data_IF_144448150283
#
_entry.id   IF_144448150283
#
_cell.length_a   1.000
_cell.length_b   1.000
_cell.length_c   1.000
_cell.angle_alpha   90.00
_cell.angle_beta   90.00
_cell.angle_gamma   90.00
#
_symmetry.space_group_name_H-M   'P 1'
#
loop_
_entity.id
_entity.type
_entity.pdbx_description
1 polymer ?
#
# COMPACT_ATOMS: atom_id res chain seq x y z
N UNK A 1 1.95 -20.68 9.00
CA UNK A 1 0.74 -19.43 8.83
C UNK A 1 -0.05 -20.11 8.57
N UNK A 2 -1.18 -19.50 9.79
CA UNK A 2 -2.41 -19.94 9.95
C UNK A 2 -3.24 -19.37 8.53
N UNK A 3 -4.18 -20.19 7.57
CA UNK A 3 -4.31 -19.51 6.18
C UNK A 3 -5.66 -18.38 6.66
N UNK A 4 -5.70 -17.57 7.27
CA UNK A 4 -6.91 -16.58 7.79
C UNK A 4 -6.13 -15.57 8.16
N UNK A 5 -4.52 -15.13 7.59
CA UNK A 5 -4.12 -14.18 7.88
C UNK A 5 -3.25 -13.59 6.17
N UNK A 6 -3.32 -14.69 5.03
CA UNK A 6 -3.21 -13.70 3.94
C UNK A 6 -4.19 -12.84 3.59
N UNK A 7 -5.65 -13.00 3.92
CA UNK A 7 -6.31 -11.83 3.36
C UNK A 7 -6.56 -10.20 4.09
N UNK A 8 -5.52 -10.23 5.24
CA UNK A 8 -4.93 -8.66 6.04
C UNK A 8 -4.65 -8.12 5.26
N UNK A 9 -5.07 -6.61 5.52
CA UNK A 9 -5.01 -5.77 5.01
C UNK A 9 -5.01 -5.61 3.09
N UNK A 10 -6.08 -6.77 2.39
CA UNK A 10 -6.21 -6.65 1.54
C UNK A 10 -7.71 -5.42 1.16
N UNK A 11 -8.20 -4.50 2.21
CA UNK A 11 -8.70 -3.33 2.23
C UNK A 11 -8.17 -2.45 1.19
N UNK A 12 -6.32 -2.69 1.43
CA UNK A 12 -5.45 -1.80 0.69
C UNK A 12 -5.48 -1.96 -0.67
N UNK A 13 -5.24 -3.34 -1.26
CA UNK A 13 -5.57 -3.71 -2.70
C UNK A 13 -6.88 -3.17 -3.00
N UNK A 14 -7.86 -3.20 -2.73
CA UNK A 14 -9.11 -3.15 -2.68
C UNK A 14 -8.93 -1.29 -3.65
N UNK A 15 -8.66 -0.96 -2.55
CA UNK A 15 -8.94 0.92 -2.63
C UNK A 15 -8.06 0.90 -3.97
N UNK A 16 -6.62 0.46 -3.79
CA UNK A 16 -5.87 0.87 -5.12
C UNK A 16 -6.35 0.36 -6.37
N UNK A 17 -7.48 -0.79 -6.24
CA UNK A 17 -8.04 -1.24 -7.60
C UNK A 17 -9.31 -0.39 -8.29
N UNK A 18 -9.74 -0.03 -6.80
CA UNK A 18 -10.93 1.54 -7.27
C UNK A 18 -10.42 2.85 -7.67
N UNK A 19 -8.83 3.20 -6.87
CA UNK A 19 -8.24 4.31 -7.59
C UNK A 19 -7.96 3.68 -9.23
N UNK A 20 -7.60 2.85 -9.29
CA UNK A 20 -6.95 2.62 -10.80
C UNK A 20 -8.39 2.56 -11.59
N UNK A 21 -9.06 2.30 -11.65
CA UNK A 21 -10.65 2.17 -12.11
C UNK A 21 -11.22 3.49 -12.50
N UNK A 22 -11.19 4.27 -11.03
CA UNK A 22 -11.98 5.70 -11.37
C UNK A 22 -10.61 6.47 -12.26
N UNK A 23 -8.88 5.85 -12.25
CA UNK A 23 -8.10 6.41 -13.55
C UNK A 23 -8.34 5.92 -14.99
N UNK A 24 -9.04 4.53 -15.09
CA UNK A 24 -9.54 4.53 -16.50
C UNK A 24 -10.41 5.01 -16.97
N UNK A 25 -10.94 5.47 -15.99
CA UNK A 25 -12.95 5.86 -16.76
C UNK A 25 -12.88 7.21 -16.55
N UNK A 26 -11.57 8.19 -16.03
CA UNK A 26 -11.52 9.40 -15.93
C UNK A 26 -11.30 8.93 -17.60
N UNK A 27 -9.76 8.46 -17.84
CA UNK A 27 -9.28 8.83 -19.05
C UNK A 27 -9.99 8.09 -20.49
N UNK A 28 -11.16 6.97 -20.14
CA UNK A 28 -11.79 6.90 -21.23
C UNK A 28 -12.77 7.94 -21.67
N UNK A 29 -13.29 9.38 -20.94
CA UNK A 29 -14.13 10.28 -20.98
C UNK A 29 -13.34 11.59 -21.02
N UNK A 30 -11.71 11.65 -21.47
CA UNK A 30 -10.91 12.13 -21.10
C UNK A 30 -10.90 13.61 -20.42
N UNK A 31 -11.64 13.21 -18.89
CA UNK A 31 -11.97 14.07 -17.96
C UNK A 31 -10.61 14.39 -17.21
N UNK A 32 -10.36 15.87 -17.00
CA UNK A 32 -9.32 16.24 -15.85
C UNK A 32 -7.96 15.34 -15.86
N UNK A 33 -6.94 15.42 -16.31
CA UNK A 33 -5.73 14.61 -16.84
C UNK A 33 -4.67 15.06 -15.06
N UNK A 34 -5.00 15.39 -14.86
CA UNK A 34 -4.40 16.08 -12.90
C UNK A 34 -5.07 14.86 -12.50
N UNK A 35 -6.20 14.71 -12.10
CA UNK A 35 -6.77 13.63 -11.45
C UNK A 35 -6.39 12.56 -11.65
N UNK A 36 -6.34 12.17 -12.95
CA UNK A 36 -6.12 10.82 -13.56
C UNK A 36 -4.89 10.49 -13.16
N UNK A 37 -3.92 11.46 -13.24
CA UNK A 37 -2.11 10.78 -12.67
C UNK A 37 -1.93 11.20 -10.80
N UNK A 38 -2.57 11.88 -10.31
CA UNK A 38 -3.09 11.50 -8.86
C UNK A 38 -3.65 9.87 -8.30
N UNK A 39 -5.09 10.04 -9.29
CA UNK A 39 -5.56 8.62 -8.96
C UNK A 39 -4.56 7.32 -9.15
N UNK A 40 -3.55 7.63 -10.30
CA UNK A 40 -2.57 6.70 -10.66
C UNK A 40 -1.01 6.55 -9.53
N UNK A 41 -0.91 7.29 -9.03
CA UNK A 41 0.17 7.60 -8.12
C UNK A 41 -0.03 7.06 -7.04
N UNK A 42 -1.79 7.09 -6.35
CA UNK A 42 -2.22 6.72 -5.15
C UNK A 42 -2.70 5.12 -5.30
N UNK A 43 -3.20 4.74 -6.26
CA UNK A 43 -3.28 3.30 -6.95
C UNK A 43 -1.81 2.44 -6.25
N UNK A 44 -0.57 3.15 -7.01
CA UNK A 44 0.55 2.63 -6.68
C UNK A 44 1.16 2.72 -5.40
N UNK A 45 0.86 3.95 -4.82
CA UNK A 45 1.22 4.15 -3.28
C UNK A 45 0.43 3.08 -2.60
N UNK A 46 -0.72 2.94 -2.35
CA UNK A 46 -1.20 1.43 -1.92
C UNK A 46 -1.00 0.13 -2.08
N UNK A 47 -0.79 -0.13 -2.91
CA UNK A 47 0.11 -1.39 -3.16
C UNK A 47 1.31 -1.19 -2.65
N UNK A 48 2.15 -0.77 -3.36
CA UNK A 48 3.57 -0.34 -2.17
C UNK A 48 3.22 -0.62 -0.76
N UNK A 49 2.31 0.39 -0.08
CA UNK A 49 2.27 0.22 1.10
C UNK A 49 1.69 -1.43 1.83
N UNK A 50 0.69 -2.01 1.17
CA UNK A 50 0.15 -3.12 0.95
C UNK A 50 1.83 -4.20 1.24
N UNK A 51 2.56 -4.09 0.08
CA UNK A 51 3.66 -4.86 -0.13
C UNK A 51 4.64 -4.69 1.11
N UNK A 52 4.76 -3.81 1.45
CA UNK A 52 5.91 -3.20 2.45
C UNK A 52 5.18 -3.46 3.82
N UNK A 53 4.12 -4.18 4.29
CA UNK A 53 3.41 -4.43 5.08
C UNK A 53 3.79 -5.67 5.20
N UNK A 54 3.87 -6.36 4.22
CA UNK A 54 4.12 -8.42 4.35
C UNK A 54 5.58 -8.03 4.17
N UNK A 55 6.87 -7.51 3.62
CA UNK A 55 8.42 -7.05 4.02
C UNK A 55 8.39 -7.16 5.73
N UNK A 56 7.23 -6.17 6.37
CA UNK A 56 7.96 -6.37 7.81
C UNK A 56 7.35 -7.43 8.30
N UNK A 57 6.46 -8.09 7.80
CA UNK A 57 6.13 -9.10 8.71
C UNK A 57 6.96 -10.53 8.29
N UNK A 58 7.21 -10.49 6.94
CA UNK A 58 8.36 -12.05 7.01
C UNK A 58 9.49 -11.77 7.20
N UNK A 59 10.85 -10.46 7.38
CA UNK A 59 11.15 -10.02 7.89
C UNK A 59 11.73 -10.05 9.63
N UNK A 60 10.55 -9.46 10.13
CA UNK A 60 10.61 -9.93 11.43
C UNK A 60 10.05 -10.50 12.64
N UNK A 61 8.73 -11.01 11.50
CA UNK A 61 8.47 -12.34 12.14
C UNK A 61 7.33 -11.81 13.65
N UNK A 62 7.40 -10.78 13.93
CA UNK A 62 7.23 -10.07 15.15
C UNK A 62 5.73 -9.81 14.72
N UNK A 63 4.55 -10.18 15.29
CA UNK A 63 3.16 -9.55 15.13
C UNK A 63 3.39 -7.83 16.27
N UNK A 64 2.87 -7.17 15.71
CA UNK A 64 2.17 -6.04 16.04
C UNK A 64 0.73 -5.68 16.67
N UNK A 65 0.90 -5.54 17.83
CA UNK A 65 -0.09 -5.67 18.65
C UNK A 65 -0.12 -4.26 19.66
N UNK A 66 -1.07 -3.96 19.91
CA UNK A 66 -2.02 -3.16 21.01
C UNK A 66 -0.58 -2.98 22.52
N UNK A 67 0.05 -4.06 22.42
CA UNK A 67 1.14 -3.51 23.50
C UNK A 67 2.14 -4.00 23.44
N UNK A 68 2.54 -3.10 21.69
CA UNK A 68 3.62 -3.50 21.06
C UNK A 68 4.61 -1.99 21.53
N UNK A 69 6.03 -1.99 21.64
CA UNK A 69 6.43 -1.12 21.64
C UNK A 69 6.62 0.04 20.60
N UNK A 70 7.05 1.44 20.99
CA UNK A 70 7.00 2.55 20.12
C UNK A 70 7.73 2.22 18.72
N UNK A 71 9.04 1.42 19.19
CA UNK A 71 10.01 1.35 18.51
C UNK A 71 9.61 0.37 17.27
N UNK A 72 9.08 -0.70 17.64
CA UNK A 72 8.76 -1.46 16.36
C UNK A 72 7.31 -0.72 15.33
N UNK A 73 6.69 -0.13 15.92
CA UNK A 73 5.38 0.44 15.22
C UNK A 73 6.41 1.59 14.13
N UNK A 74 7.16 2.13 15.01
CA UNK A 74 8.34 3.40 14.31
C UNK A 74 9.01 2.41 12.70
N UNK A 75 9.60 0.69 13.26
CA UNK A 75 10.29 0.15 12.31
C UNK A 75 9.05 0.06 11.53
N UNK A 76 8.06 -0.41 11.39
CA UNK A 76 6.83 -0.53 10.61
C UNK A 76 6.83 0.17 9.56
N UNK A 77 6.59 1.44 10.02
CA UNK A 77 6.02 2.59 9.59
C UNK A 77 7.43 3.35 8.63
N UNK A 78 8.57 2.72 8.53
CA UNK A 78 10.01 2.63 8.06
C UNK A 78 10.05 2.20 6.83
N UNK A 79 9.61 1.00 7.00
CA UNK A 79 9.54 -0.15 5.95
C UNK A 79 8.77 0.09 4.90
N UNK A 80 7.43 0.44 5.52
CA UNK A 80 6.40 0.70 4.60
C UNK A 80 6.55 2.08 3.66
N UNK A 81 6.91 2.83 4.20
CA UNK A 81 7.29 4.42 3.99
C UNK A 81 8.77 3.96 2.43
N UNK A 82 9.22 3.07 3.21
CA UNK A 82 10.16 2.74 1.92
C UNK A 82 9.75 2.27 0.81
N UNK A 83 9.00 1.06 1.23
CA UNK A 83 8.28 0.24 -0.22
C UNK A 83 7.73 1.67 -1.34
N UNK A 84 6.92 2.97 -0.67
CA UNK A 84 5.95 3.82 -1.20
C UNK A 84 7.09 4.85 -1.94
N UNK A 85 8.02 5.16 -0.95
CA UNK A 85 9.05 5.93 -1.75
C UNK A 85 10.21 4.99 -3.15
N UNK A 86 10.23 3.71 -3.11
CA UNK A 86 10.59 3.20 -3.88
C UNK A 86 9.63 2.98 -5.24
N UNK A 87 8.49 2.41 -4.75
CA UNK A 87 7.44 2.81 -6.24
C UNK A 87 7.21 3.85 -6.47
N UNK A 88 7.39 4.77 -5.85
CA UNK A 88 6.95 6.46 -6.34
C UNK A 88 8.34 6.63 -7.45
N UNK A 89 9.19 6.37 -7.02
CA UNK A 89 10.45 7.07 -7.40
C UNK A 89 10.56 5.47 -9.41
N UNK A 90 9.80 4.53 -8.99
CA UNK A 90 9.83 4.19 -10.42
C UNK A 90 10.31 3.00 -10.26
N UNK A 91 10.97 2.32 -9.18
CA UNK A 91 11.39 0.54 -8.91
C UNK A 91 9.83 -0.43 -9.14
#
# INVERSE_FOLDING_TARGET
MAKRDLFRMIEWLAFALLAYVVCIVLRSYDLEPQAQTVLWKVGNLNVAAWVGYWVDRRAFRTRITTRSTPLETVRRAVVIAASMLSVGLGL
#
